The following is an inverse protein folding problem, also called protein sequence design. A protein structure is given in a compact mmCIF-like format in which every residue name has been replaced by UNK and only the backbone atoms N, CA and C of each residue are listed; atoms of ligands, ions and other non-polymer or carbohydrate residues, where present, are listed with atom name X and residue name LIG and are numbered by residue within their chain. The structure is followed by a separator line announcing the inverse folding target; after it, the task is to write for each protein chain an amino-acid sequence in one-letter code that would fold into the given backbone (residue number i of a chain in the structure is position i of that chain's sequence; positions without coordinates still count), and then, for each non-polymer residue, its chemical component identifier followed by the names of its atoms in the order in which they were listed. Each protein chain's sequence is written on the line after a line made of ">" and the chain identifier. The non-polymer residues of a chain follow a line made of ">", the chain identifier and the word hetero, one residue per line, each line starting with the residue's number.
data_IF_588359400204
#
_entry.id   IF_588359400204
#
_cell.length_a   1.000
_cell.length_b   1.000
_cell.length_c   1.000
_cell.angle_alpha   90.00
_cell.angle_beta   90.00
_cell.angle_gamma   90.00
#
_symmetry.space_group_name_H-M   'P 1'
#
loop_
_entity.id
_entity.type
_entity.pdbx_description
1 polymer ?
2 polymer ?
3 non-polymer ?
4 non-polymer ?
5 water ?
#
# COMPACT_ATOMS: atom_id res chain seq x y z
N UNK A 6 16.67 -11.79 12.30
CA UNK A 6 17.71 -10.83 12.69
C UNK A 6 17.74 -9.65 11.73
N UNK A 7 17.06 -8.56 12.08
CA UNK A 7 17.02 -7.35 11.27
C UNK A 7 18.05 -6.35 11.79
N UNK A 8 18.69 -5.63 10.88
CA UNK A 8 19.59 -4.57 11.26
C UNK A 8 18.83 -3.49 12.04
N UNK A 9 19.59 -2.68 12.79
CA UNK A 9 18.98 -1.60 13.56
C UNK A 9 18.15 -0.69 12.67
N UNK A 10 18.63 -0.41 11.46
CA UNK A 10 17.93 0.52 10.57
C UNK A 10 16.68 -0.13 9.98
N UNK A 11 16.75 -1.42 9.66
CA UNK A 11 15.55 -2.11 9.18
C UNK A 11 14.54 -2.33 10.31
N UNK A 12 15.01 -2.38 11.56
CA UNK A 12 14.08 -2.42 12.68
C UNK A 12 13.22 -1.17 12.74
N UNK A 13 13.81 0.00 12.42
CA UNK A 13 13.00 1.22 12.34
C UNK A 13 11.98 1.11 11.21
N UNK A 14 12.37 0.51 10.08
CA UNK A 14 11.42 0.32 9.00
C UNK A 14 10.28 -0.59 9.41
N UNK A 15 10.60 -1.64 10.17
CA UNK A 15 9.56 -2.55 10.61
C UNK A 15 8.59 -1.84 11.56
N UNK A 16 9.11 -0.91 12.37
CA UNK A 16 8.23 -0.12 13.23
C UNK A 16 7.30 0.75 12.41
N UNK A 17 7.79 1.33 11.31
CA UNK A 17 6.93 2.13 10.45
C UNK A 17 5.85 1.26 9.83
N UNK A 18 6.22 0.06 9.38
CA UNK A 18 5.25 -0.85 8.81
C UNK A 18 4.18 -1.21 9.84
N UNK A 19 4.60 -1.49 11.08
CA UNK A 19 3.64 -1.77 12.14
C UNK A 19 2.70 -0.60 12.36
N UNK A 20 3.22 0.63 12.36
CA UNK A 20 2.34 1.78 12.48
C UNK A 20 1.34 1.86 11.33
N UNK A 21 1.80 1.65 10.10
CA UNK A 21 0.86 1.72 8.98
C UNK A 21 -0.24 0.67 9.06
N UNK A 22 0.01 -0.45 9.74
CA UNK A 22 -0.98 -1.51 9.91
C UNK A 22 -1.80 -1.35 11.18
N UNK A 23 -1.57 -0.30 11.96
CA UNK A 23 -2.22 -0.18 13.25
C UNK A 23 -3.62 0.42 13.14
N UNK A 24 -4.40 0.26 14.21
CA UNK A 24 -5.80 0.65 14.21
C UNK A 24 -6.01 2.12 13.87
N UNK A 25 -5.12 3.00 14.33
CA UNK A 25 -5.39 4.42 14.18
C UNK A 25 -5.45 4.86 12.72
N UNK A 26 -4.85 4.11 11.79
CA UNK A 26 -4.87 4.49 10.39
C UNK A 26 -5.85 3.66 9.56
N UNK A 27 -6.71 2.87 10.20
CA UNK A 27 -7.50 1.86 9.49
C UNK A 27 -8.47 2.49 8.50
N UNK A 28 -8.94 3.71 8.75
CA UNK A 28 -9.95 4.29 7.85
C UNK A 28 -9.40 4.61 6.48
N UNK A 29 -8.09 4.71 6.34
CA UNK A 29 -7.48 5.01 5.04
C UNK A 29 -6.41 4.02 4.64
N UNK A 30 -5.98 3.13 5.54
CA UNK A 30 -4.97 2.14 5.20
C UNK A 30 -5.56 0.87 4.60
N UNK A 31 -6.86 0.61 4.80
CA UNK A 31 -7.42 -0.68 4.40
C UNK A 31 -7.27 -1.03 2.92
N UNK A 32 -7.30 -0.10 1.96
CA UNK A 32 -7.08 -0.52 0.57
C UNK A 32 -5.73 -1.18 0.35
N UNK A 33 -4.82 -1.07 1.31
CA UNK A 33 -3.44 -1.55 1.13
C UNK A 33 -3.16 -2.77 1.98
N UNK A 34 -4.18 -3.33 2.62
CA UNK A 34 -3.97 -4.49 3.48
C UNK A 34 -3.79 -5.79 2.71
N UNK A 35 -4.21 -5.88 1.45
CA UNK A 35 -4.01 -7.08 0.66
C UNK A 35 -3.91 -6.65 -0.80
N UNK A 36 -3.41 -7.52 -1.68
CA UNK A 36 -3.35 -7.15 -3.11
C UNK A 36 -4.71 -6.78 -3.68
N UNK A 37 -4.68 -5.88 -4.66
CA UNK A 37 -5.89 -5.62 -5.43
C UNK A 37 -6.29 -6.90 -6.13
N UNK A 38 -7.51 -7.38 -5.86
CA UNK A 38 -8.01 -8.61 -6.49
C UNK A 38 -8.70 -8.21 -7.79
N UNK A 39 -7.90 -8.03 -8.83
CA UNK A 39 -8.45 -7.50 -10.06
C UNK A 39 -9.44 -8.47 -10.69
N UNK A 40 -9.24 -9.77 -10.50
CA UNK A 40 -10.16 -10.72 -11.10
C UNK A 40 -11.49 -10.75 -10.36
N UNK A 41 -11.45 -10.70 -9.02
CA UNK A 41 -12.72 -10.68 -8.28
C UNK A 41 -13.50 -9.39 -8.53
N UNK A 42 -12.79 -8.28 -8.68
CA UNK A 42 -13.43 -6.99 -8.94
C UNK A 42 -13.68 -6.76 -10.42
N UNK A 43 -13.20 -7.66 -11.28
CA UNK A 43 -13.36 -7.56 -12.74
C UNK A 43 -12.80 -6.26 -13.30
N UNK A 44 -11.67 -5.83 -12.74
CA UNK A 44 -10.91 -4.70 -13.29
C UNK A 44 -9.95 -5.28 -14.33
N UNK A 45 -10.46 -5.42 -15.56
CA UNK A 45 -9.80 -6.28 -16.54
C UNK A 45 -8.52 -5.66 -17.11
N UNK A 46 -8.28 -4.37 -16.87
CA UNK A 46 -7.06 -3.73 -17.35
C UNK A 46 -6.05 -3.48 -16.24
N UNK A 47 -6.33 -3.91 -15.01
CA UNK A 47 -5.45 -3.56 -13.89
C UNK A 47 -4.03 -4.02 -14.15
N UNK A 48 -3.86 -5.29 -14.51
CA UNK A 48 -2.53 -5.83 -14.70
C UNK A 48 -1.89 -5.43 -16.02
N UNK A 49 -2.65 -4.84 -16.93
CA UNK A 49 -2.05 -4.24 -18.11
C UNK A 49 -1.41 -2.89 -17.79
N UNK A 50 -1.93 -2.21 -16.77
CA UNK A 50 -1.49 -0.88 -16.39
C UNK A 50 -0.49 -0.92 -15.24
N UNK A 51 -0.72 -1.83 -14.30
CA UNK A 51 0.12 -1.99 -13.12
C UNK A 51 0.98 -3.23 -13.34
N UNK A 52 2.25 -3.00 -13.68
CA UNK A 52 3.14 -4.10 -14.00
C UNK A 52 3.72 -4.77 -12.76
N UNK A 53 3.80 -4.08 -11.63
CA UNK A 53 4.42 -4.59 -10.41
C UNK A 53 3.51 -4.30 -9.23
N UNK A 54 2.50 -5.12 -9.00
CA UNK A 54 1.62 -4.89 -7.86
C UNK A 54 2.37 -4.96 -6.53
N UNK A 55 1.90 -4.19 -5.56
CA UNK A 55 2.47 -4.17 -4.21
C UNK A 55 1.43 -3.75 -3.19
N UNK A 56 1.55 -4.30 -1.99
CA UNK A 56 0.62 -3.97 -0.91
C UNK A 56 1.31 -4.29 0.41
N UNK A 57 0.68 -3.88 1.51
CA UNK A 57 1.33 -4.03 2.82
C UNK A 57 1.47 -5.48 3.26
N UNK A 58 0.55 -6.36 2.88
CA UNK A 58 0.71 -7.78 3.23
C UNK A 58 1.96 -8.36 2.58
N UNK A 59 2.22 -7.97 1.33
CA UNK A 59 3.44 -8.42 0.66
C UNK A 59 4.68 -7.80 1.29
N UNK A 60 4.63 -6.51 1.60
CA UNK A 60 5.77 -5.88 2.27
C UNK A 60 6.05 -6.56 3.60
N UNK A 61 5.01 -6.86 4.37
CA UNK A 61 5.20 -7.55 5.64
C UNK A 61 5.83 -8.91 5.43
N UNK A 62 5.36 -9.69 4.45
CA UNK A 62 5.93 -11.01 4.24
C UNK A 62 7.40 -10.92 3.85
N UNK A 63 7.75 -9.91 3.03
CA UNK A 63 9.15 -9.73 2.65
C UNK A 63 10.00 -9.29 3.84
N UNK A 64 9.48 -8.37 4.67
CA UNK A 64 10.16 -7.99 5.91
C UNK A 64 10.40 -9.21 6.79
N UNK A 65 9.33 -9.95 7.10
CA UNK A 65 9.45 -11.10 7.99
C UNK A 65 10.41 -12.14 7.44
N UNK A 66 10.45 -12.29 6.11
CA UNK A 66 11.38 -13.17 5.43
C UNK A 66 12.76 -12.62 5.22
N UNK A 67 13.05 -11.43 5.77
CA UNK A 67 14.38 -10.81 5.69
C UNK A 67 14.82 -10.58 4.24
N UNK A 68 13.88 -10.20 3.37
CA UNK A 68 14.19 -10.03 1.96
C UNK A 68 14.69 -8.63 1.60
N UNK A 69 14.53 -7.65 2.48
CA UNK A 69 14.97 -6.30 2.18
C UNK A 69 16.42 -6.13 2.61
N UNK A 70 17.33 -5.75 1.72
CA UNK A 70 18.73 -5.57 2.14
C UNK A 70 18.96 -4.31 2.94
N UNK A 71 18.09 -3.30 2.81
CA UNK A 71 18.30 -2.02 3.48
C UNK A 71 17.00 -1.25 3.47
N UNK A 72 17.01 -0.08 4.12
CA UNK A 72 15.80 0.73 4.23
C UNK A 72 15.32 1.20 2.86
N UNK A 73 16.24 1.46 1.94
CA UNK A 73 15.82 1.92 0.62
C UNK A 73 15.01 0.86 -0.13
N UNK A 74 15.35 -0.42 0.05
CA UNK A 74 14.55 -1.46 -0.59
C UNK A 74 13.14 -1.54 -0.04
N UNK A 75 13.00 -1.40 1.27
CA UNK A 75 11.68 -1.31 1.89
C UNK A 75 10.90 -0.11 1.37
N UNK A 76 11.54 1.07 1.38
CA UNK A 76 10.83 2.27 0.95
C UNK A 76 10.42 2.18 -0.52
N UNK A 77 11.24 1.54 -1.35
CA UNK A 77 10.88 1.39 -2.75
C UNK A 77 9.57 0.63 -2.91
N UNK A 78 9.34 -0.42 -2.09
CA UNK A 78 8.10 -1.17 -2.20
C UNK A 78 6.92 -0.36 -1.68
N UNK A 79 7.11 0.39 -0.58
CA UNK A 79 6.03 1.25 -0.08
C UNK A 79 5.64 2.27 -1.13
N UNK A 80 6.63 2.92 -1.74
CA UNK A 80 6.32 3.94 -2.73
C UNK A 80 5.73 3.35 -4.00
N UNK A 81 6.18 2.15 -4.38
CA UNK A 81 5.56 1.44 -5.51
C UNK A 81 4.08 1.21 -5.26
N UNK A 82 3.74 0.81 -4.03
CA UNK A 82 2.35 0.59 -3.68
C UNK A 82 1.52 1.86 -3.88
N UNK A 83 2.02 2.98 -3.37
CA UNK A 83 1.28 4.22 -3.55
C UNK A 83 1.23 4.65 -5.01
N UNK A 84 2.37 4.56 -5.71
CA UNK A 84 2.40 4.95 -7.11
C UNK A 84 1.41 4.16 -7.95
N UNK A 85 1.28 2.85 -7.68
CA UNK A 85 0.31 2.05 -8.42
C UNK A 85 -1.09 2.60 -8.23
N UNK A 86 -1.41 3.00 -7.00
CA UNK A 86 -2.74 3.53 -6.70
C UNK A 86 -2.97 4.83 -7.46
N UNK A 87 -1.98 5.74 -7.45
CA UNK A 87 -2.10 6.99 -8.21
C UNK A 87 -2.20 6.73 -9.71
N UNK A 88 -1.50 5.71 -10.22
CA UNK A 88 -1.51 5.45 -11.65
C UNK A 88 -2.85 4.87 -12.10
N UNK A 89 -3.44 3.96 -11.30
CA UNK A 89 -4.58 3.21 -11.80
C UNK A 89 -5.92 3.93 -11.63
N UNK A 90 -6.09 4.66 -10.53
CA UNK A 90 -7.39 5.17 -10.14
C UNK A 90 -7.60 6.60 -10.61
N UNK A 91 -8.84 7.04 -10.77
CA UNK A 91 -9.11 8.42 -11.14
C UNK A 91 -8.56 9.36 -10.08
N UNK A 92 -8.07 10.54 -10.47
CA UNK A 92 -7.39 11.41 -9.51
C UNK A 92 -8.26 11.87 -8.34
N UNK A 93 -9.57 12.00 -8.53
CA UNK A 93 -10.46 12.41 -7.44
C UNK A 93 -11.06 11.24 -6.70
N UNK A 94 -10.57 10.03 -6.94
CA UNK A 94 -11.15 8.86 -6.30
C UNK A 94 -10.86 8.85 -4.80
N UNK A 95 -11.82 8.31 -4.03
CA UNK A 95 -11.66 8.17 -2.59
C UNK A 95 -10.38 7.42 -2.22
N UNK A 96 -10.04 6.39 -3.00
CA UNK A 96 -8.87 5.59 -2.66
C UNK A 96 -7.57 6.35 -2.90
N UNK A 97 -7.56 7.29 -3.86
CA UNK A 97 -6.38 8.13 -4.02
C UNK A 97 -6.20 9.05 -2.81
N UNK A 98 -7.32 9.59 -2.29
CA UNK A 98 -7.22 10.41 -1.09
C UNK A 98 -6.72 9.59 0.09
N UNK A 99 -7.15 8.33 0.19
CA UNK A 99 -6.66 7.49 1.27
C UNK A 99 -5.18 7.20 1.12
N UNK A 100 -4.75 6.91 -0.11
CA UNK A 100 -3.33 6.72 -0.37
C UNK A 100 -2.52 7.92 0.07
N UNK A 101 -2.98 9.14 -0.25
CA UNK A 101 -2.21 10.33 0.13
C UNK A 101 -2.13 10.46 1.64
N UNK A 102 -3.21 10.15 2.34
CA UNK A 102 -3.20 10.25 3.79
C UNK A 102 -2.22 9.25 4.40
N UNK A 103 -2.23 8.01 3.90
CA UNK A 103 -1.30 7.03 4.44
C UNK A 103 0.13 7.35 4.01
N UNK A 104 0.31 7.84 2.80
CA UNK A 104 1.66 8.20 2.37
C UNK A 104 2.22 9.35 3.21
N UNK A 105 1.37 10.31 3.60
CA UNK A 105 1.83 11.37 4.51
C UNK A 105 2.37 10.77 5.80
N UNK A 106 1.66 9.80 6.36
CA UNK A 106 2.16 9.11 7.56
C UNK A 106 3.51 8.49 7.30
N UNK A 107 3.61 7.74 6.20
CA UNK A 107 4.85 7.04 5.88
C UNK A 107 6.01 8.02 5.66
N UNK A 108 5.78 9.06 4.85
CA UNK A 108 6.91 9.94 4.52
C UNK A 108 7.41 10.69 5.74
N UNK A 109 6.51 11.11 6.61
CA UNK A 109 6.92 11.73 7.86
C UNK A 109 7.76 10.78 8.70
N UNK A 110 7.27 9.56 8.91
CA UNK A 110 8.02 8.61 9.74
C UNK A 110 9.34 8.23 9.09
N UNK A 111 9.33 7.99 7.77
CA UNK A 111 10.56 7.55 7.12
C UNK A 111 11.60 8.66 7.13
N UNK A 112 11.17 9.91 6.97
CA UNK A 112 12.10 11.03 7.02
C UNK A 112 12.72 11.19 8.39
N UNK A 113 11.96 10.88 9.44
CA UNK A 113 12.35 11.26 10.79
C UNK A 113 13.09 10.17 11.54
N UNK A 114 13.25 9.00 10.94
CA UNK A 114 13.94 7.98 11.70
C UNK A 114 15.44 8.30 11.74
N UNK A 115 16.18 7.68 12.67
CA UNK A 115 17.61 7.95 12.77
C UNK A 115 18.34 7.62 11.47
N UNK A 116 19.49 8.26 11.26
CA UNK A 116 20.21 8.12 10.00
C UNK A 116 20.91 6.77 9.88
N UNK A 117 21.29 6.47 8.64
CA UNK A 117 22.16 5.37 8.22
C UNK A 117 21.48 4.00 8.19
N UNK B 1 -13.93 -2.03 2.61
CA UNK B 1 -13.79 -3.08 1.61
C UNK B 1 -14.53 -2.57 0.37
N UNK B 2 -14.40 -3.26 -0.75
CA UNK B 2 -15.05 -2.82 -1.98
C UNK B 2 -16.42 -3.44 -2.15
N UNK B 3 -17.36 -2.63 -2.64
CA UNK B 3 -18.66 -3.12 -3.10
C UNK B 3 -18.43 -3.87 -4.39
N UNK B 4 -18.50 -5.20 -4.32
CA UNK B 4 -18.16 -6.04 -5.46
C UNK B 4 -19.14 -5.78 -6.61
N UNK B 5 -20.44 -5.74 -6.31
CA UNK B 5 -21.44 -5.55 -7.35
C UNK B 5 -21.21 -4.24 -8.09
N UNK B 6 -21.05 -3.14 -7.36
CA UNK B 6 -20.92 -1.85 -8.02
C UNK B 6 -19.56 -1.67 -8.68
N UNK B 7 -18.50 -2.26 -8.11
CA UNK B 7 -17.20 -2.21 -8.77
C UNK B 7 -17.24 -2.91 -10.12
N UNK B 8 -17.85 -4.09 -10.17
CA UNK B 8 -18.00 -4.82 -11.43
C UNK B 8 -18.90 -4.05 -12.40
N UNK B 9 -19.93 -3.41 -11.86
CA UNK B 9 -20.88 -2.67 -12.66
C UNK B 9 -20.22 -1.51 -13.42
N UNK B 10 -19.43 -0.73 -12.68
CA UNK B 10 -18.89 0.52 -13.22
C UNK B 10 -17.46 0.46 -13.72
N UNK B 11 -16.76 -0.64 -13.44
CA UNK B 11 -15.41 -0.80 -13.94
C UNK B 11 -14.39 0.09 -13.25
N UNK B 12 -14.71 0.53 -12.04
CA UNK B 12 -13.78 1.29 -11.21
C UNK B 12 -14.10 0.89 -9.78
N UNK B 13 -13.11 1.06 -8.90
CA UNK B 13 -13.28 0.70 -7.50
C UNK B 13 -14.43 1.47 -6.87
N UNK B 14 -15.29 0.75 -6.16
CA UNK B 14 -16.40 1.36 -5.41
C UNK B 14 -16.29 0.93 -3.96
N UNK B 15 -16.22 1.90 -3.06
CA UNK B 15 -15.98 1.63 -1.65
C UNK B 15 -17.31 1.33 -0.96
N UNK B 16 -17.36 0.25 -0.17
CA UNK B 16 -18.55 -0.17 0.55
C UNK B 16 -18.59 0.27 2.00
N UNK B 17 -17.43 0.52 2.60
CA UNK B 17 -17.35 0.75 4.05
C UNK B 17 -17.26 2.23 4.39
X LIG C 1 -13.27 -1.96 3.76
X LIG C 1 -12.44 -2.80 4.12
X LIG C 1 -13.59 -0.75 4.59
X LIG D 1 -16.82 3.17 3.41
#
# INVERSE_FOLDING_TARGET
>A
GPLGSKLSEHLRYCDSILREMLSKKHAAYAWPFYKPVDAEALELHDYHDIIKHPMDLSTVKRKMDGREYPDAQGFAADVRLMFSNCYKYNPPDHEVVAMARKLQDVFEMRFAKMPDEP
>B
WYDVFLTRKYGKKKVAC
>C hetero
1 ACE C O CH3
>D hetero
1 NH2 N
#
